data_IF_977284748343
#
_entry.id   IF_977284748343
#
_cell.length_a   1.000
_cell.length_b   1.000
_cell.length_c   1.000
_cell.angle_alpha   90.00
_cell.angle_beta   90.00
_cell.angle_gamma   90.00
#
_symmetry.space_group_name_H-M   'P 1'
#
loop_
_entity.id
_entity.type
_entity.pdbx_description
1 polymer ?
#
# COMPACT_ATOMS: atom_id res chain seq x y z
N UNK A 1 -5.58 -5.30 21.35
CA UNK A 1 -6.16 -3.79 21.16
C UNK A 1 -7.03 -3.64 20.11
N UNK A 2 -6.56 -4.31 18.74
CA UNK A 2 -7.34 -4.06 18.06
C UNK A 2 -9.02 -4.92 17.92
N UNK A 3 -8.74 -6.30 18.48
CA UNK A 3 -10.21 -6.92 18.64
C UNK A 3 -10.72 -6.71 20.05
N UNK A 4 -10.29 -6.38 20.90
CA UNK A 4 -10.92 -5.95 21.70
C UNK A 4 -12.34 -4.53 21.64
N UNK A 5 -11.41 -3.48 20.77
CA UNK A 5 -12.31 -2.02 20.34
C UNK A 5 -13.68 -3.51 19.50
N UNK A 6 -13.09 -4.06 17.70
CA UNK A 6 -13.90 -4.80 17.62
C UNK A 6 -15.41 -5.09 17.93
N UNK A 7 -14.62 -5.84 19.09
CA UNK A 7 -15.28 -6.52 19.71
C UNK A 7 -16.73 -5.94 20.99
N UNK A 8 -15.67 -4.68 21.74
CA UNK A 8 -16.32 -3.99 23.15
C UNK A 8 -17.24 -2.91 22.55
N UNK A 9 -16.25 -2.08 21.37
CA UNK A 9 -16.66 -0.69 20.93
C UNK A 9 -17.79 -0.70 19.87
N UNK A 10 -17.37 -2.02 18.52
CA UNK A 10 -18.08 -1.61 17.76
C UNK A 10 -18.81 -3.04 17.47
N UNK A 11 -18.85 -3.53 18.74
CA UNK A 11 -20.11 -4.36 19.01
C UNK A 11 -20.20 -5.99 17.87
N UNK A 12 -18.95 -6.05 17.10
CA UNK A 12 -18.98 -7.09 16.19
C UNK A 12 -18.84 -8.25 16.69
N UNK A 13 -19.94 -9.07 16.37
CA UNK A 13 -19.91 -10.53 16.39
C UNK A 13 -19.71 -11.12 15.22
N UNK A 14 -18.85 -12.29 15.01
CA UNK A 14 -19.09 -13.37 14.23
C UNK A 14 -18.56 -15.12 14.69
N UNK A 15 -19.12 -15.53 14.25
CA UNK A 15 -19.26 -17.05 14.52
C UNK A 15 -17.69 -17.64 13.54
N UNK A 16 -17.30 -17.16 12.45
CA UNK A 16 -16.53 -17.73 11.19
C UNK A 16 -14.95 -17.05 11.98
N UNK A 17 -14.33 -17.76 11.96
CA UNK A 17 -12.53 -18.65 12.13
C UNK A 17 -11.98 -17.32 11.49
N UNK A 18 -11.52 -16.74 12.62
CA UNK A 18 -10.03 -15.72 11.95
C UNK A 18 -8.95 -16.45 11.92
N UNK A 19 -8.30 -17.06 10.77
CA UNK A 19 -7.25 -17.34 10.22
C UNK A 19 -5.86 -16.45 9.70
N UNK A 20 -5.12 -15.95 10.87
CA UNK A 20 -4.27 -14.97 10.69
C UNK A 20 -3.19 -15.08 9.69
N UNK A 21 -2.87 -16.40 9.33
CA UNK A 21 -2.06 -17.32 8.39
C UNK A 21 -2.85 -18.20 7.68
N UNK A 22 -2.68 -17.96 6.34
CA UNK A 22 -3.29 -19.41 6.02
C UNK A 22 -2.46 -20.01 4.92
N UNK A 23 -1.85 -20.93 5.25
CA UNK A 23 -1.10 -21.55 4.37
C UNK A 23 -1.26 -22.37 3.39
N UNK A 24 -2.62 -22.73 3.22
CA UNK A 24 -3.13 -23.19 1.85
C UNK A 24 -3.79 -21.80 1.08
N UNK A 25 -4.04 -20.96 2.08
CA UNK A 25 -4.64 -19.95 0.95
C UNK A 25 -3.20 -19.04 0.07
N UNK A 26 -1.98 -19.39 1.19
CA UNK A 26 -0.96 -18.54 0.72
C UNK A 26 -0.42 -19.71 -0.66
N UNK A 27 -0.25 -21.12 -0.70
CA UNK A 27 -0.55 -21.76 -1.77
C UNK A 27 -0.47 -21.51 -3.03
N UNK A 28 -2.26 -21.16 -3.05
CA UNK A 28 -3.25 -21.16 -4.03
C UNK A 28 -3.16 -19.83 -4.41
N UNK A 29 -1.86 -19.02 -3.96
CA UNK A 29 -2.30 -17.45 -4.18
C UNK A 29 -1.40 -17.84 -5.64
N UNK A 30 -2.17 -16.92 -6.52
CA UNK A 30 -2.14 -16.49 -8.18
C UNK A 30 -0.55 -15.70 -8.27
N UNK A 31 0.51 -15.64 -7.96
CA UNK A 31 1.76 -15.15 -8.27
C UNK A 31 2.14 -14.33 -9.80
N UNK A 32 1.59 -15.27 -10.71
CA UNK A 32 1.25 -14.72 -12.26
C UNK A 32 0.94 -13.19 -12.17
N UNK A 33 2.06 -12.75 -13.18
CA UNK A 33 0.95 -11.13 -12.92
C UNK A 33 2.30 -11.01 -14.72
N UNK A 34 1.80 -10.29 -15.61
CA UNK A 34 2.83 -9.88 -16.84
C UNK A 34 1.80 -8.40 -17.19
N UNK A 35 2.86 -7.06 -16.45
CA UNK A 35 2.50 -5.91 -16.79
C UNK A 35 1.95 -5.83 -18.50
N UNK A 36 1.22 -4.78 -19.01
CA UNK A 36 0.96 -4.67 -20.21
C UNK A 36 1.99 -4.36 -21.40
N UNK A 37 3.04 -3.53 -21.08
CA UNK A 37 3.96 -3.57 -22.39
C UNK A 37 5.12 -5.09 -21.78
N UNK A 38 4.59 -6.05 -21.52
CA UNK A 38 5.76 -6.94 -21.35
C UNK A 38 5.96 -7.73 -23.15
N UNK A 39 7.22 -6.98 -23.31
CA UNK A 39 7.98 -7.88 -24.28
C UNK A 39 7.77 -9.73 -24.68
N UNK A 40 7.67 -9.94 -25.87
CA UNK A 40 7.77 -11.37 -25.96
C UNK A 40 8.96 -11.45 -25.53
N UNK A 41 9.24 -12.59 -24.84
CA UNK A 41 10.61 -12.90 -24.47
C UNK A 41 10.87 -12.72 -23.21
N UNK A 42 10.22 -11.93 -22.01
CA UNK A 42 10.36 -11.25 -20.87
C UNK A 42 10.26 -12.82 -19.58
N UNK A 43 11.45 -12.83 -19.25
CA UNK A 43 11.38 -13.53 -18.05
C UNK A 43 10.48 -13.87 -16.95
N UNK A 44 9.66 -14.21 -16.50
CA UNK A 44 8.71 -13.93 -14.96
C UNK A 44 9.93 -13.64 -13.81
N UNK A 45 10.39 -12.70 -13.73
CA UNK A 45 11.22 -12.26 -12.51
C UNK A 45 10.99 -13.37 -10.78
N UNK A 46 10.36 -13.96 -10.74
CA UNK A 46 9.35 -14.99 -9.92
C UNK A 46 8.69 -14.22 -8.75
N UNK A 47 8.64 -12.84 -8.76
CA UNK A 47 7.40 -12.48 -8.27
C UNK A 47 7.18 -11.03 -9.01
N UNK A 48 5.87 -10.82 -8.72
CA UNK A 48 5.12 -10.16 -9.72
C UNK A 48 5.56 -8.55 -9.36
N UNK A 49 5.81 -7.67 -10.80
CA UNK A 49 6.23 -6.39 -10.28
C UNK A 49 4.74 -5.58 -11.15
N UNK A 50 4.55 -4.23 -9.88
CA UNK A 50 3.17 -3.64 -10.79
C UNK A 50 3.18 -2.03 -10.92
N UNK A 51 4.80 -1.61 -10.44
CA UNK A 51 5.03 -0.62 -10.55
C UNK A 51 4.68 -0.22 -12.10
N UNK A 52 5.23 -0.73 -13.20
CA UNK A 52 4.23 -0.04 -14.15
C UNK A 52 3.09 -0.12 -14.96
N UNK A 53 2.01 -1.05 -14.09
CA UNK A 53 0.78 -0.89 -14.47
C UNK A 53 0.12 0.39 -12.96
N UNK A 54 1.21 0.86 -12.57
CA UNK A 54 0.81 2.14 -11.39
C UNK A 54 1.28 3.41 -12.26
N UNK A 55 2.02 3.29 -12.82
CA UNK A 55 3.06 4.34 -13.52
C UNK A 55 1.71 4.29 -15.06
N UNK A 56 1.20 3.43 -15.21
CA UNK A 56 0.14 3.26 -16.73
C UNK A 56 -1.27 4.14 -16.05
N UNK A 57 -0.80 3.98 -14.89
CA UNK A 57 -2.87 4.09 -14.54
C UNK A 57 -2.41 5.80 -14.11
N UNK A 58 -1.60 5.96 -13.48
CA UNK A 58 -1.25 7.51 -12.91
C UNK A 58 -1.06 8.76 -14.62
N UNK A 59 0.01 8.00 -15.54
CA UNK A 59 0.13 8.63 -16.84
C UNK A 59 -1.69 8.53 -17.17
N UNK A 60 -2.31 7.59 -17.53
CA UNK A 60 -3.55 7.39 -18.05
C UNK A 60 -4.97 8.66 -17.62
N UNK A 61 -4.89 8.20 -15.77
CA UNK A 61 -5.56 9.26 -14.99
C UNK A 61 -4.64 10.68 -14.42
N UNK A 62 -4.42 11.80 -14.87
CA UNK A 62 -3.56 12.96 -14.45
C UNK A 62 -3.95 13.07 -13.11
N UNK A 63 -5.31 13.16 -12.93
CA UNK A 63 -6.24 13.42 -11.34
C UNK A 63 -5.80 12.20 -10.46
N UNK A 64 -5.45 10.80 -10.78
CA UNK A 64 -4.92 10.64 -9.37
C UNK A 64 -3.44 10.55 -9.25
N UNK A 65 -4.25 10.55 -7.25
CA UNK A 65 -3.17 10.71 -6.55
C UNK A 65 -2.94 9.62 -6.28
N UNK A 66 -1.93 9.58 -5.34
CA UNK A 66 -0.87 8.31 -4.65
C UNK A 66 -0.83 8.69 -3.15
N UNK A 67 -1.05 8.15 -2.06
CA UNK A 67 -0.69 7.69 -0.62
C UNK A 67 0.23 6.65 -0.24
N UNK A 68 1.26 6.79 -0.06
CA UNK A 68 2.22 5.51 0.85
C UNK A 68 2.43 5.89 2.10
N UNK A 69 2.23 5.00 2.56
CA UNK A 69 2.29 4.89 4.25
C UNK A 69 2.82 4.19 4.67
N UNK A 70 4.49 4.24 5.12
CA UNK A 70 5.13 3.36 5.17
C UNK A 70 5.71 3.26 6.97
N UNK A 71 6.73 2.28 7.28
CA UNK A 71 6.76 2.35 8.75
C UNK A 71 8.71 2.40 8.66
N UNK A 72 9.44 3.18 9.40
CA UNK A 72 10.48 3.09 9.58
C UNK A 72 11.41 1.82 9.79
N UNK A 73 10.51 1.03 10.53
CA UNK A 73 10.98 -0.48 11.13
C UNK A 73 9.96 -1.27 10.84
N UNK A 74 9.62 -1.57 9.69
CA UNK A 74 9.38 -2.21 8.77
C UNK A 74 10.32 -2.95 8.05
N UNK A 75 10.55 -4.24 8.11
CA UNK A 75 11.81 -5.33 7.53
C UNK A 75 10.74 -6.10 6.01
N UNK A 76 9.61 -5.80 6.24
CA UNK A 76 8.61 -6.92 4.72
C UNK A 76 8.42 -5.64 3.82
N UNK A 77 8.27 -4.58 4.08
CA UNK A 77 7.94 -3.76 2.73
C UNK A 77 9.59 -2.63 3.81
N UNK A 78 10.45 -2.52 3.41
CA UNK A 78 11.15 -1.50 3.66
C UNK A 78 10.75 -0.34 3.64
N UNK A 79 11.07 1.03 4.11
CA UNK A 79 10.43 1.62 3.96
C UNK A 79 11.15 2.86 2.60
N UNK A 80 12.64 2.68 2.29
CA UNK A 80 13.47 2.97 1.36
C UNK A 80 13.08 2.28 0.51
N UNK A 81 13.05 1.18 0.36
CA UNK A 81 12.25 0.79 -0.82
C UNK A 81 11.57 0.93 -1.38
N UNK A 82 10.40 1.36 -0.63
CA UNK A 82 9.20 2.32 -1.08
C UNK A 82 9.66 3.30 -1.96
N UNK A 83 10.92 4.49 -1.05
CA UNK A 83 10.96 5.19 -1.85
C UNK A 83 11.74 5.27 -3.00
N UNK A 84 12.41 3.98 -3.21
CA UNK A 84 13.43 4.09 -4.62
C UNK A 84 12.38 3.34 -5.72
N UNK A 85 11.17 2.70 -5.04
CA UNK A 85 10.64 2.16 -6.40
C UNK A 85 9.61 3.39 -6.61
N UNK A 86 9.27 4.52 -6.25
CA UNK A 86 8.42 5.76 -6.19
C UNK A 86 9.23 6.92 -7.21
N UNK A 87 10.54 6.96 -7.22
CA UNK A 87 11.74 7.15 -7.28
C UNK A 87 11.82 7.18 -9.06
N UNK A 88 11.61 5.48 -9.21
CA UNK A 88 12.22 5.02 -10.18
C UNK A 88 10.49 4.26 -10.87
N UNK A 89 9.67 4.96 -10.93
CA UNK A 89 7.96 4.46 -11.20
C UNK A 89 7.94 5.10 -12.52
N UNK A 90 8.86 6.25 -13.27
CA UNK A 90 8.82 6.81 -14.55
C UNK A 90 8.03 7.80 -14.90
N UNK A 91 7.37 7.91 -13.76
CA UNK A 91 6.06 8.94 -13.86
C UNK A 91 6.98 10.51 -14.83
N UNK A 92 6.21 11.26 -15.58
CA UNK A 92 6.08 12.45 -16.23
C UNK A 92 6.86 13.62 -14.44
N UNK A 93 7.61 14.47 -14.58
CA UNK A 93 7.54 15.25 -13.69
C UNK A 93 6.67 16.07 -13.31
N UNK A 94 5.55 16.51 -13.35
CA UNK A 94 4.40 17.43 -13.61
C UNK A 94 3.33 15.70 -12.72
N UNK A 95 3.60 14.84 -12.75
CA UNK A 95 2.63 13.60 -12.00
C UNK A 95 3.26 13.43 -10.98
N UNK A 96 4.66 13.33 -10.42
CA UNK A 96 5.34 13.17 -9.51
C UNK A 96 5.08 13.87 -8.11
N UNK A 97 4.24 15.00 -8.80
CA UNK A 97 3.60 15.78 -7.24
C UNK A 97 2.29 15.05 -6.77
N UNK A 98 2.10 14.00 -7.34
CA UNK A 98 0.56 13.47 -7.27
C UNK A 98 0.94 12.15 -6.11
N UNK A 99 2.41 11.85 -6.03
CA UNK A 99 2.59 11.18 -4.57
C UNK A 99 3.82 11.28 -3.97
N UNK A 100 2.50 11.18 -3.13
CA UNK A 100 2.43 11.45 -1.46
C UNK A 100 3.09 10.29 -0.40
N UNK A 101 4.25 10.27 0.10
CA UNK A 101 4.55 9.60 0.99
C UNK A 101 4.99 9.92 2.49
N UNK A 102 4.52 8.87 3.78
CA UNK A 102 4.05 9.80 5.02
C UNK A 102 4.80 8.21 5.18
N UNK A 103 6.11 8.35 6.39
CA UNK A 103 6.31 7.60 7.14
C UNK A 103 6.63 7.77 9.15
N UNK A 104 6.06 6.73 8.88
CA UNK A 104 6.02 6.60 10.65
C UNK A 104 6.99 6.44 11.38
N UNK A 105 6.72 6.22 12.62
CA UNK A 105 7.94 5.36 13.80
C UNK A 105 6.73 4.09 14.79
N UNK A 106 7.14 3.46 13.12
CA UNK A 106 6.61 1.86 13.33
C UNK A 106 6.71 0.94 12.74
N UNK A 107 6.41 -0.50 12.90
CA UNK A 107 7.15 -1.12 12.37
C UNK A 107 5.80 -1.69 11.03
N UNK A 108 5.43 -2.76 10.29
CA UNK A 108 4.79 -2.87 9.21
C UNK A 108 3.13 -2.92 9.70
N UNK A 109 3.16 -3.14 10.60
CA UNK A 109 1.36 -2.98 11.24
C UNK A 109 1.27 -1.16 11.94
N UNK A 110 1.36 -0.15 10.96
CA UNK A 110 1.20 0.96 11.98
C UNK A 110 -0.11 1.70 12.53
N UNK A 111 -1.24 1.23 12.79
CA UNK A 111 -1.84 1.43 13.44
C UNK A 111 -1.79 1.03 14.95
N UNK A 112 -1.16 -0.16 15.21
CA UNK A 112 -0.36 -0.32 16.80
C UNK A 112 0.11 0.48 17.77
N UNK A 113 1.25 1.04 16.82
CA UNK A 113 1.73 1.88 17.71
C UNK A 113 0.89 3.49 17.99
N UNK A 114 0.30 3.76 19.24
CA UNK A 114 -0.38 5.33 19.57
C UNK A 114 -0.23 6.29 18.81
N UNK A 115 0.95 6.93 18.86
CA UNK A 115 1.44 7.78 18.04
C UNK A 115 1.23 8.06 16.33
N UNK A 116 1.85 6.69 15.67
CA UNK A 116 1.74 6.47 14.26
C UNK A 116 0.48 6.36 13.69
N UNK A 117 -0.49 5.92 15.19
CA UNK A 117 -1.80 5.59 14.65
C UNK A 117 -2.60 7.06 14.48
N UNK A 118 -2.40 8.03 15.15
CA UNK A 118 -3.06 9.29 14.91
C UNK A 118 -2.51 9.88 14.03
N UNK A 119 -1.35 10.03 13.88
CA UNK A 119 -0.66 10.80 12.64
C UNK A 119 -1.07 9.92 11.60
N UNK A 120 -1.57 8.61 11.35
CA UNK A 120 -2.02 8.01 10.13
C UNK A 120 -3.46 8.47 10.22
N UNK A 121 -4.38 8.38 10.54
CA UNK A 121 -5.41 8.70 10.55
C UNK A 121 -5.36 10.45 9.64
N UNK A 122 -5.17 11.14 10.54
CA UNK A 122 -4.73 12.46 10.23
C UNK A 122 -4.36 12.90 8.66
N UNK A 123 -3.30 11.98 7.89
CA UNK A 123 -2.42 11.84 6.72
C UNK A 123 -3.82 11.48 6.13
N UNK A 124 -4.68 9.97 6.45
CA UNK A 124 -5.67 10.23 5.54
C UNK A 124 -6.65 10.98 5.33
N UNK A 125 -7.07 11.35 6.71
CA UNK A 125 -7.94 12.37 6.09
C UNK A 125 -7.78 13.56 5.37
N UNK A 126 -6.64 14.20 5.67
CA UNK A 126 -6.20 15.31 4.83
C UNK A 126 -6.00 14.51 3.54
N UNK A 127 -5.58 14.25 2.96
CA UNK A 127 -5.59 13.17 1.71
C UNK A 127 -6.71 12.99 0.91
N UNK A 128 -7.63 12.37 1.70
CA UNK A 128 -9.12 12.54 1.17
C UNK A 128 -9.54 13.59 0.92
N UNK A 129 -9.71 14.79 1.75
CA UNK A 129 -10.17 16.04 1.37
C UNK A 129 -9.08 16.65 0.55
N UNK A 130 -7.96 16.80 0.26
CA UNK A 130 -7.47 17.49 -0.78
C UNK A 130 -7.37 16.64 -2.12
N UNK A 131 -7.48 15.23 -2.39
CA UNK A 131 -8.18 14.50 -3.23
C UNK A 131 -9.72 14.74 -3.86
N UNK A 132 -10.64 14.79 -3.20
CA UNK A 132 -12.18 15.38 -3.71
C UNK A 132 -12.73 16.75 -3.44
N UNK A 133 -11.53 17.68 -3.07
CA UNK A 133 -12.04 18.95 -2.93
C UNK A 133 -11.70 19.79 -4.11
N UNK A 134 -12.52 20.07 -5.07
CA UNK A 134 -12.28 20.45 -6.55
C UNK A 134 -11.59 21.85 -6.05
#
# INVERSE_FOLDING_TARGET
>A
AYNWYVENVLHYQSKRHYVMLSDQALRLWNWKHQPAFFLPGGRPLGYPNVAPDLERAMVTNPHLQLLVNSGYFDMGTPFYATIYTMDHLGLPKALQSHVHLRFYYSGHVLYISRGSRHALEKNIDRFIRSATED
#
